data_IF_573089504006
#
_entry.id   IF_573089504006
#
_cell.length_a   1.000
_cell.length_b   1.000
_cell.length_c   1.000
_cell.angle_alpha   90.00
_cell.angle_beta   90.00
_cell.angle_gamma   90.00
#
_symmetry.space_group_name_H-M   'P 1'
#
loop_
_entity.id
_entity.type
_entity.pdbx_description
1 polymer ?
#
# COMPACT_ATOMS: atom_id res chain seq x y z
N UNK A 1 -8.96 -53.18 10.32
CA UNK A 1 -8.38 -51.62 10.27
C UNK A 1 -9.57 -51.10 10.64
N UNK A 2 -9.83 -50.71 11.65
CA UNK A 2 -10.92 -49.08 11.86
C UNK A 2 -10.81 -48.38 10.93
N UNK A 3 -11.90 -47.63 10.52
CA UNK A 3 -12.06 -46.78 9.55
C UNK A 3 -11.05 -45.45 10.20
N UNK A 4 -10.99 -44.56 11.06
CA UNK A 4 -9.78 -43.56 11.48
C UNK A 4 -8.73 -44.25 11.79
N UNK A 5 -8.44 -45.33 11.86
CA UNK A 5 -6.67 -46.12 11.21
C UNK A 5 -6.32 -45.51 10.34
N UNK A 6 -7.42 -45.53 9.17
CA UNK A 6 -7.15 -45.85 7.53
C UNK A 6 -7.09 -44.59 6.84
N UNK A 7 -7.98 -43.38 7.50
CA UNK A 7 -7.73 -42.12 7.56
C UNK A 7 -6.79 -41.21 8.03
N UNK A 8 -6.17 -41.50 9.44
CA UNK A 8 -5.00 -40.86 9.97
C UNK A 8 -4.08 -41.18 9.18
N UNK A 9 -3.93 -42.76 8.95
CA UNK A 9 -2.60 -43.29 7.61
C UNK A 9 -2.87 -42.25 6.68
N UNK A 10 -4.02 -42.56 5.64
CA UNK A 10 -4.06 -41.60 4.59
C UNK A 10 -3.67 -39.78 4.79
N UNK A 11 -4.47 -39.12 5.58
CA UNK A 11 -4.29 -37.72 6.35
C UNK A 11 -2.50 -37.58 6.32
N UNK A 12 -1.65 -38.38 7.00
CA UNK A 12 -0.81 -38.15 7.50
C UNK A 12 0.59 -38.55 5.87
N UNK A 13 0.17 -39.46 5.27
CA UNK A 13 1.19 -39.72 4.39
C UNK A 13 0.23 -38.42 3.30
N UNK A 14 -0.68 -38.05 3.19
CA UNK A 14 -0.71 -37.09 1.92
C UNK A 14 -0.52 -35.47 2.90
N UNK A 15 -0.14 -35.86 3.71
CA UNK A 15 0.57 -34.11 4.94
C UNK A 15 2.26 -34.43 4.21
N UNK A 16 2.43 -36.01 4.53
CA UNK A 16 3.96 -36.10 4.06
C UNK A 16 4.37 -35.82 2.79
N UNK A 17 3.64 -36.20 1.91
CA UNK A 17 4.06 -35.82 0.28
C UNK A 17 3.68 -34.43 0.06
N UNK A 18 3.03 -33.35 0.66
CA UNK A 18 2.94 -32.14 0.81
C UNK A 18 3.97 -31.62 0.89
N UNK A 19 4.50 -32.03 2.44
CA UNK A 19 5.79 -31.30 2.92
C UNK A 19 7.11 -31.79 2.57
N UNK A 20 7.19 -32.95 1.78
CA UNK A 20 7.95 -33.06 0.84
C UNK A 20 8.45 -32.31 -0.60
N UNK A 21 7.41 -32.51 -0.95
CA UNK A 21 7.07 -31.25 -2.29
C UNK A 21 6.77 -32.49 -2.99
N UNK A 22 6.73 -33.71 -3.11
CA UNK A 22 6.52 -34.36 -3.90
C UNK A 22 5.48 -34.32 -4.83
N UNK A 23 4.25 -33.52 -4.35
CA UNK A 23 3.50 -33.16 -5.47
C UNK A 23 3.47 -31.23 -5.13
N UNK A 24 3.65 -30.37 -5.64
CA UNK A 24 4.04 -29.01 -5.34
C UNK A 24 2.41 -28.32 -5.40
N UNK A 25 2.27 -27.87 -4.41
CA UNK A 25 1.22 -26.97 -4.17
C UNK A 25 0.69 -25.81 -5.25
N UNK A 26 1.84 -25.71 -6.13
CA UNK A 26 1.37 -24.94 -7.51
C UNK A 26 2.15 -25.43 -8.70
N UNK A 27 1.77 -25.70 -9.67
CA UNK A 27 1.98 -25.51 -10.86
C UNK A 27 1.41 -24.57 -11.68
N UNK A 28 1.40 -24.64 -13.11
CA UNK A 28 1.35 -24.15 -14.23
C UNK A 28 -0.37 -24.17 -14.46
N UNK A 29 -0.97 -25.50 -13.97
CA UNK A 29 -2.90 -25.39 -14.19
C UNK A 29 -2.93 -25.09 -12.87
N UNK A 30 -2.48 -24.62 -11.80
CA UNK A 30 -2.75 -24.36 -9.99
C UNK A 30 -1.86 -23.31 -9.98
N UNK A 31 -1.93 -22.60 -10.78
CA UNK A 31 -0.94 -20.84 -10.49
C UNK A 31 -0.78 -20.11 -9.10
N UNK A 32 0.43 -20.31 -8.55
CA UNK A 32 0.41 -19.09 -6.97
C UNK A 32 0.06 -17.51 -7.82
N UNK A 33 -0.76 -17.49 -7.43
CA UNK A 33 -1.03 -15.54 -7.34
C UNK A 33 -0.07 -14.83 -6.37
N UNK A 34 0.57 -13.91 -7.41
CA UNK A 34 1.51 -12.98 -6.34
C UNK A 34 1.29 -11.92 -7.43
N UNK A 35 1.44 -10.59 -6.15
CA UNK A 35 2.13 -9.13 -6.70
C UNK A 35 3.60 -8.78 -6.57
N UNK A 36 4.08 -8.41 -7.93
CA UNK A 36 5.54 -7.72 -7.96
C UNK A 36 4.81 -6.05 -8.16
N UNK A 37 5.22 -5.51 -7.12
CA UNK A 37 5.26 -4.05 -7.33
C UNK A 37 6.30 -3.19 -7.20
N UNK A 38 7.00 -2.42 -7.90
CA UNK A 38 7.64 -1.15 -7.45
C UNK A 38 7.17 -0.52 -6.30
N UNK A 39 7.76 0.13 -5.20
CA UNK A 39 7.41 0.88 -4.32
C UNK A 39 8.44 1.86 -3.96
N UNK A 40 7.84 3.36 -4.30
CA UNK A 40 8.44 4.61 -3.83
C UNK A 40 7.88 5.44 -2.46
N UNK A 41 8.82 5.11 -1.21
CA UNK A 41 8.06 5.18 -0.19
C UNK A 41 8.46 6.64 0.45
N UNK A 42 7.68 7.22 0.92
CA UNK A 42 7.98 9.11 1.32
C UNK A 42 7.64 8.96 2.84
N UNK A 43 6.59 8.10 3.30
CA UNK A 43 5.91 8.23 4.75
C UNK A 43 6.71 8.28 5.54
N UNK A 44 8.48 7.71 5.70
CA UNK A 44 8.84 8.25 6.57
C UNK A 44 9.81 9.71 6.69
N UNK A 45 9.57 10.28 5.61
CA UNK A 45 10.02 11.38 5.12
C UNK A 45 9.78 12.55 5.41
N UNK A 46 10.12 12.92 6.76
CA UNK A 46 9.86 14.24 7.47
C UNK A 46 10.83 15.39 7.31
N UNK A 47 10.43 16.50 6.67
CA UNK A 47 10.76 17.77 5.71
C UNK A 47 11.52 17.21 4.69
N UNK A 48 12.08 18.21 4.39
CA UNK A 48 12.55 18.28 3.59
C UNK A 48 13.93 17.61 2.44
N UNK A 49 14.55 16.97 3.33
CA UNK A 49 15.93 16.51 2.88
C UNK A 49 16.22 14.82 3.26
N UNK A 50 15.04 14.11 3.46
CA UNK A 50 14.79 12.46 3.11
C UNK A 50 14.61 11.82 1.71
N UNK A 51 16.04 11.04 1.65
CA UNK A 51 15.59 10.59 0.16
C UNK A 51 14.69 9.55 0.65
N UNK A 52 13.67 9.30 -0.64
CA UNK A 52 12.67 8.43 -1.19
C UNK A 52 13.30 6.93 -0.53
N UNK A 53 12.61 6.07 0.39
CA UNK A 53 13.01 4.44 0.21
C UNK A 53 12.09 3.54 -0.45
N UNK A 54 13.26 3.54 -2.04
CA UNK A 54 12.64 2.58 -2.95
C UNK A 54 12.79 0.99 -2.91
N UNK A 55 11.97 0.47 -3.04
CA UNK A 55 12.69 -1.09 -3.42
C UNK A 55 11.15 -1.91 -4.01
N UNK A 56 11.43 -2.96 -4.44
CA UNK A 56 10.52 -4.26 -4.80
C UNK A 56 10.38 -5.16 -3.92
N UNK A 57 8.88 -4.45 -4.22
CA UNK A 57 8.05 -5.68 -2.81
C UNK A 57 7.05 -6.79 -3.90
N UNK A 58 7.02 -8.27 -3.46
CA UNK A 58 6.89 -9.21 -3.80
C UNK A 58 5.61 -9.80 -2.12
N UNK A 59 4.85 -10.32 -2.69
CA UNK A 59 3.57 -10.54 -1.55
C UNK A 59 2.24 -11.14 -2.76
N UNK A 60 1.90 -12.08 -2.02
CA UNK A 60 0.76 -13.39 -2.12
C UNK A 60 -0.35 -12.82 -1.08
N UNK A 61 -1.82 -13.00 -1.73
CA UNK A 61 -3.16 -13.39 -0.89
C UNK A 61 -2.90 -14.75 -0.66
N UNK A 62 -2.32 -15.69 -0.84
CA UNK A 62 -2.49 -17.12 -1.20
C UNK A 62 -1.53 -17.59 0.52
N UNK A 63 -1.76 -18.17 1.60
CA UNK A 63 -1.12 -18.31 2.52
C UNK A 63 0.24 -19.02 2.38
N UNK A 64 1.23 -19.02 2.33
CA UNK A 64 2.56 -19.93 2.55
C UNK A 64 3.22 -18.84 2.19
N UNK A 65 5.01 -19.29 2.82
CA UNK A 65 6.29 -18.57 2.96
C UNK A 65 6.50 -18.13 1.00
N UNK A 66 7.49 -17.20 0.89
CA UNK A 66 7.82 -16.80 -0.75
C UNK A 66 9.01 -16.99 -0.78
N UNK A 67 9.96 -18.01 0.38
CA UNK A 67 10.84 -18.02 -0.33
C UNK A 67 11.46 -18.89 -1.59
N UNK A 68 10.95 -20.01 -2.07
CA UNK A 68 10.95 -20.47 -3.21
C UNK A 68 11.01 -19.88 -4.34
N UNK A 69 10.01 -19.24 -4.63
CA UNK A 69 9.49 -17.84 -5.65
C UNK A 69 11.32 -16.85 -5.67
N UNK A 70 11.43 -16.32 -4.87
CA UNK A 70 12.33 -15.73 -4.45
C UNK A 70 13.69 -16.03 -4.94
N UNK A 71 13.99 -17.32 -4.17
CA UNK A 71 15.36 -18.00 -4.79
C UNK A 71 15.51 -18.09 -6.30
N UNK A 72 14.21 -18.88 -6.94
CA UNK A 72 14.75 -18.61 -8.33
C UNK A 72 14.66 -17.84 -8.70
N UNK A 73 14.07 -16.29 -8.40
CA UNK A 73 14.08 -14.88 -8.93
C UNK A 73 15.47 -14.70 -8.62
N UNK A 74 16.37 -14.84 -7.75
CA UNK A 74 17.79 -14.30 -7.25
C UNK A 74 18.11 -13.15 -7.81
N UNK A 75 17.05 -11.79 -7.09
CA UNK A 75 17.21 -10.46 -6.92
C UNK A 75 17.29 -9.94 -5.48
N UNK A 76 18.10 -11.15 -4.79
CA UNK A 76 17.96 -10.61 -3.59
C UNK A 76 17.19 -9.89 -2.49
N UNK A 77 16.13 -10.64 -2.83
CA UNK A 77 14.76 -10.40 -2.00
C UNK A 77 15.07 -11.05 -0.37
N UNK A 78 14.63 -10.18 0.83
CA UNK A 78 14.73 -10.73 1.75
C UNK A 78 13.05 -11.02 1.96
N UNK A 79 12.70 -11.53 2.81
CA UNK A 79 11.29 -12.28 3.11
C UNK A 79 11.18 -11.96 4.50
N UNK A 80 9.92 -11.66 5.12
CA UNK A 80 9.40 -11.73 6.55
C UNK A 80 8.45 -10.72 7.20
N UNK A 81 8.17 -10.73 8.46
CA UNK A 81 6.67 -10.10 8.86
C UNK A 81 6.97 -8.67 9.54
N UNK A 82 8.64 -8.24 9.68
CA UNK A 82 8.90 -7.50 10.14
C UNK A 82 9.13 -6.39 9.69
N UNK A 83 7.99 -6.03 8.80
CA UNK A 83 8.25 -4.77 7.48
C UNK A 83 7.01 -4.68 6.63
N UNK A 84 6.00 -4.50 7.43
CA UNK A 84 4.44 -4.88 7.00
C UNK A 84 4.54 -3.28 6.41
N UNK A 85 4.12 -3.65 4.86
CA UNK A 85 3.78 -3.10 3.92
C UNK A 85 2.11 -2.24 4.21
N UNK A 86 2.04 -0.88 4.19
CA UNK A 86 0.59 -0.15 3.67
C UNK A 86 0.15 0.44 2.87
N UNK A 87 -0.44 -0.39 2.19
CA UNK A 87 -1.08 -0.13 0.82
C UNK A 87 -2.38 1.17 0.72
N UNK A 88 -2.71 1.84 1.95
CA UNK A 88 -4.02 2.18 2.28
C UNK A 88 -5.20 1.35 2.41
N UNK A 89 -5.29 0.59 1.58
CA UNK A 89 -6.78 -0.04 0.92
C UNK A 89 -6.48 -1.26 1.45
N UNK A 90 -5.22 -2.07 2.08
CA UNK A 90 -4.77 -3.23 2.59
C UNK A 90 -3.51 -3.09 3.43
N UNK A 91 -3.09 -3.77 4.06
CA UNK A 91 -1.75 -4.08 4.69
C UNK A 91 -1.46 -5.35 4.13
N UNK A 92 0.13 -5.22 3.90
CA UNK A 92 0.80 -6.80 3.73
C UNK A 92 1.65 -7.42 4.82
N UNK A 93 1.33 -7.98 5.81
CA UNK A 93 2.06 -8.35 6.60
C UNK A 93 2.63 -9.65 6.64
N UNK A 94 2.99 -10.33 5.34
CA UNK A 94 4.28 -10.88 5.01
C UNK A 94 4.07 -10.55 3.63
N UNK A 95 5.21 -10.31 3.56
CA UNK A 95 5.93 -10.04 1.89
C UNK A 95 7.45 -10.30 1.82
N UNK A 96 8.31 -10.27 0.78
CA UNK A 96 9.34 -9.62 0.11
C UNK A 96 9.46 -8.79 -0.53
N UNK A 97 10.87 -8.10 -0.13
CA UNK A 97 11.29 -7.27 -0.77
C UNK A 97 12.66 -7.17 -1.09
N UNK A 98 13.45 -6.34 -1.91
CA UNK A 98 14.34 -6.05 -2.47
C UNK A 98 14.48 -4.65 -3.12
N UNK A 99 15.72 -4.01 -2.38
CA UNK A 99 16.25 -2.65 -3.05
C UNK A 99 17.46 -2.61 -3.65
N UNK A 100 17.22 -4.02 -4.55
CA UNK A 100 18.23 -3.75 -5.72
C UNK A 100 17.68 -2.98 -7.08
N UNK A 101 19.02 -1.94 -7.49
CA UNK A 101 18.61 -0.51 -8.48
C UNK A 101 17.34 -0.71 -8.01
N UNK A 102 16.54 -0.46 -7.33
CA UNK A 102 15.22 0.50 -6.96
C UNK A 102 15.39 1.26 -7.40
N UNK A 103 16.31 2.20 -7.38
CA UNK A 103 16.54 3.97 -7.60
C UNK A 103 15.85 3.94 -9.40
N UNK A 104 16.31 2.77 -10.13
CA UNK A 104 15.74 3.31 -11.49
C UNK A 104 14.26 2.98 -11.82
N UNK A 105 13.82 3.73 -12.91
CA UNK A 105 12.46 3.96 -13.46
C UNK A 105 11.45 4.96 -12.97
N UNK A 106 11.85 6.13 -12.03
CA UNK A 106 11.25 7.07 -11.34
C UNK A 106 12.03 7.76 -11.37
N UNK A 107 11.51 9.29 -11.19
CA UNK A 107 12.07 10.91 -10.90
C UNK A 107 11.17 11.30 -9.99
N UNK A 108 11.86 11.96 -8.81
CA UNK A 108 11.68 12.44 -7.68
C UNK A 108 10.20 13.93 -8.31
N UNK A 109 10.41 14.34 -9.15
CA UNK A 109 9.39 15.17 -9.94
C UNK A 109 7.83 14.53 -9.65
N UNK A 110 8.22 12.72 -9.93
CA UNK A 110 6.52 12.07 -9.96
C UNK A 110 6.40 11.91 -8.75
N UNK A 111 7.25 11.74 -7.82
CA UNK A 111 6.38 11.78 -6.13
C UNK A 111 5.31 12.55 -6.50
N UNK A 112 4.07 11.70 -5.55
CA UNK A 112 2.54 12.79 -5.11
C UNK A 112 3.00 13.52 -3.90
N UNK A 113 2.80 14.89 -4.44
CA UNK A 113 2.47 16.11 -3.03
C UNK A 113 1.07 16.01 -2.05
N UNK A 114 1.74 16.24 -1.20
CA UNK A 114 0.36 16.84 -0.11
C UNK A 114 1.21 17.54 0.56
N UNK A 115 1.01 19.10 0.49
CA UNK A 115 1.40 20.28 0.86
C UNK A 115 -0.43 20.69 1.42
N UNK A 116 0.00 21.48 2.64
CA UNK A 116 -0.50 21.84 3.56
C UNK A 116 -0.45 23.76 3.08
N UNK A 117 -1.70 24.30 2.73
CA UNK A 117 -1.90 26.02 1.90
C UNK A 117 -1.70 26.41 3.18
N UNK A 118 -3.32 26.52 4.13
CA UNK A 118 -3.47 27.11 5.33
C UNK A 118 -4.03 25.80 6.55
N UNK A 119 -3.77 26.31 7.58
CA UNK A 119 -4.17 25.64 8.44
C UNK A 119 -4.66 27.31 9.98
N UNK A 120 -5.79 27.37 9.97
CA UNK A 120 -6.42 27.94 11.02
C UNK A 120 -7.08 27.15 12.42
N UNK A 121 -5.75 27.35 13.29
CA UNK A 121 -5.47 26.88 14.43
C UNK A 121 -6.59 27.46 15.32
N UNK A 122 -7.26 26.54 16.23
CA UNK A 122 -8.62 27.28 17.09
C UNK A 122 -9.13 25.63 18.06
N UNK A 123 -10.06 25.97 18.61
CA UNK A 123 -11.57 24.85 18.82
C UNK A 123 -12.34 24.96 17.66
N UNK A 124 -12.55 24.97 16.75
CA UNK A 124 -12.61 24.18 15.51
C UNK A 124 -11.54 24.80 14.40
N UNK A 125 -10.48 23.83 14.58
CA UNK A 125 -9.29 23.86 13.94
C UNK A 125 -9.41 23.14 12.18
N UNK A 126 -9.26 24.23 10.97
CA UNK A 126 -9.98 24.07 9.62
C UNK A 126 -8.30 24.01 8.99
N UNK A 127 -7.90 22.93 7.91
CA UNK A 127 -6.83 22.76 7.36
C UNK A 127 -7.23 22.26 6.18
N UNK A 128 -6.72 23.51 5.49
CA UNK A 128 -6.72 23.07 3.74
C UNK A 128 -5.46 23.10 3.01
N UNK A 129 -5.49 21.44 1.90
CA UNK A 129 -4.53 20.62 2.17
C UNK A 129 -4.72 20.51 0.59
N UNK A 130 -3.38 21.18 -0.53
CA UNK A 130 -3.69 20.89 -1.80
C UNK A 130 -2.87 18.98 -2.00
N UNK A 131 -3.36 18.28 -3.02
CA UNK A 131 -2.66 16.78 -2.99
C UNK A 131 -2.47 17.27 -4.73
N UNK A 132 -1.28 16.81 -4.89
CA UNK A 132 -0.92 16.74 -6.48
C UNK A 132 -0.59 15.53 -6.77
N UNK A 133 -1.04 14.44 -7.22
CA UNK A 133 -0.86 13.24 -7.78
C UNK A 133 0.36 12.84 -8.99
N UNK A 134 0.61 13.78 -9.50
CA UNK A 134 1.82 14.01 -10.55
C UNK A 134 1.28 13.02 -12.21
N UNK A 135 1.73 11.94 -11.62
CA UNK A 135 1.59 11.09 -13.31
C UNK A 135 -0.04 10.83 -12.86
N UNK A 136 0.02 9.82 -12.00
CA UNK A 136 -1.38 9.07 -11.45
C UNK A 136 -2.50 10.28 -11.82
N UNK A 137 -3.82 9.03 -12.44
CA UNK A 137 -4.95 9.49 -12.54
C UNK A 137 -5.40 8.49 -11.70
N UNK A 138 -4.56 7.23 -10.60
CA UNK A 138 -5.47 6.29 -10.12
C UNK A 138 -4.75 6.14 -9.11
N UNK A 139 -5.91 6.32 -7.40
CA UNK A 139 -5.62 7.14 -6.00
C UNK A 139 -6.12 6.30 -5.47
N UNK A 140 -5.25 6.37 -4.02
CA UNK A 140 -6.07 6.15 -2.79
C UNK A 140 -6.12 7.06 -1.60
N UNK A 141 -6.51 7.87 -1.12
CA UNK A 141 -6.43 8.63 0.10
C UNK A 141 -7.23 8.07 1.26
N UNK A 142 -6.13 7.70 1.98
CA UNK A 142 -6.74 7.21 3.68
C UNK A 142 -6.93 8.33 4.54
N UNK A 143 -7.81 8.78 5.14
CA UNK A 143 -7.88 10.20 6.24
C UNK A 143 -8.41 9.30 7.45
N UNK A 144 -7.72 9.70 8.20
CA UNK A 144 -7.45 9.80 9.76
C UNK A 144 -9.09 10.26 10.48
N UNK A 145 -9.81 9.55 10.97
CA UNK A 145 -11.13 9.86 11.52
C UNK A 145 -11.39 9.71 12.78
N UNK A 146 -9.69 9.36 13.87
CA UNK A 146 -9.73 9.89 14.80
C UNK A 146 -9.64 11.31 15.42
N UNK A 147 -8.73 11.87 13.94
CA UNK A 147 -8.53 13.30 14.13
C UNK A 147 -9.29 14.34 13.38
N UNK A 148 -9.63 13.73 12.45
CA UNK A 148 -10.80 14.53 11.48
C UNK A 148 -12.47 13.74 11.84
N UNK A 149 -13.15 14.90 11.87
CA UNK A 149 -14.46 14.60 12.16
C UNK A 149 -15.09 14.76 11.05
N UNK A 150 -14.66 15.75 9.66
CA UNK A 150 -15.53 15.66 8.64
C UNK A 150 -14.45 16.22 7.40
N UNK A 151 -14.56 16.08 6.15
CA UNK A 151 -13.70 16.87 5.28
C UNK A 151 -14.69 16.88 4.18
N UNK A 152 -13.91 17.84 3.01
CA UNK A 152 -14.38 18.37 2.06
C UNK A 152 -13.36 17.49 0.68
N UNK A 153 -13.64 17.59 -0.26
CA UNK A 153 -12.86 17.16 -1.40
C UNK A 153 -13.32 17.64 -3.13
N UNK A 154 -12.48 18.65 -3.24
CA UNK A 154 -12.39 19.13 -4.80
C UNK A 154 -11.64 18.92 -6.07
N UNK A 155 -11.82 19.09 -6.98
CA UNK A 155 -10.74 19.02 -8.17
C UNK A 155 -10.59 20.44 -8.72
N UNK A 156 -10.90 21.20 -7.79
CA UNK A 156 -10.90 22.32 -8.21
C UNK A 156 -12.06 23.34 -8.78
N UNK A 157 -12.79 22.37 -9.51
CA UNK A 157 -14.12 23.03 -9.97
C UNK A 157 -15.25 22.67 -9.30
N UNK A 158 -15.33 21.32 -9.76
CA UNK A 158 -16.65 20.39 -8.80
C UNK A 158 -16.00 19.88 -7.36
N UNK A 159 -17.05 19.87 -6.47
CA UNK A 159 -17.05 18.92 -5.20
C UNK A 159 -17.46 17.35 -5.84
N UNK A 160 -16.37 16.66 -5.84
CA UNK A 160 -16.54 15.16 -5.65
C UNK A 160 -16.68 14.32 -3.99
N UNK A 161 -16.45 15.17 -2.86
CA UNK A 161 -16.98 14.85 -1.71
C UNK A 161 -17.30 15.84 -1.10
N UNK A 162 -18.78 16.00 -0.07
CA UNK A 162 -19.13 16.79 -0.13
C UNK A 162 -19.45 16.53 1.76
N UNK A 163 -19.20 17.97 2.56
CA UNK A 163 -19.25 17.65 4.11
C UNK A 163 -20.64 16.85 4.39
N UNK A 164 -20.23 15.81 5.46
CA UNK A 164 -21.75 15.05 5.86
C UNK A 164 -21.46 13.57 6.36
N UNK A 165 -21.63 12.78 6.42
CA UNK A 165 -21.96 11.37 6.94
C UNK A 165 -20.96 10.86 6.13
N UNK A 166 -19.57 10.48 7.12
CA UNK A 166 -18.74 9.96 6.88
C UNK A 166 -18.68 8.48 7.32
N UNK A 167 -18.29 7.26 6.43
CA UNK A 167 -17.96 6.00 7.30
C UNK A 167 -16.53 6.26 7.74
N UNK A 168 -16.51 5.80 8.77
CA UNK A 168 -15.21 4.73 9.61
C UNK A 168 -14.93 3.69 9.33
N UNK A 169 -14.13 3.06 9.14
CA UNK A 169 -13.25 1.08 8.81
C UNK A 169 -12.03 1.40 9.73
N UNK A 170 -12.11 1.35 11.14
CA UNK A 170 -10.95 1.06 12.36
C UNK A 170 -10.38 2.76 12.11
N UNK A 171 -11.04 3.32 12.33
CA UNK A 171 -10.40 4.77 12.86
C UNK A 171 -10.05 5.41 11.03
N UNK A 172 -9.96 5.02 9.64
CA UNK A 172 -9.56 5.31 8.63
C UNK A 172 -11.20 5.50 7.67
N UNK A 173 -11.37 6.69 6.96
CA UNK A 173 -11.83 6.91 5.76
C UNK A 173 -11.28 6.80 4.30
N UNK A 174 -11.75 5.91 3.60
CA UNK A 174 -11.02 5.81 2.31
C UNK A 174 -11.66 5.75 1.22
N UNK A 175 -10.82 6.85 0.81
CA UNK A 175 -11.46 7.28 -1.00
C UNK A 175 -10.30 6.37 -1.63
N UNK A 176 -10.96 5.95 -3.12
CA UNK A 176 -10.42 5.20 -4.40
C UNK A 176 -11.13 6.51 -5.29
N UNK A 177 -9.85 6.76 -6.04
CA UNK A 177 -10.46 7.09 -7.39
C UNK A 177 -9.35 6.85 -8.38
N UNK A 178 -10.39 6.19 -9.45
CA UNK A 178 -9.85 5.78 -10.78
C UNK A 178 -10.26 6.43 -12.31
N UNK A 179 -9.80 7.73 -12.74
CA UNK A 179 -10.19 8.39 -13.65
C UNK A 179 -9.47 7.92 -14.97
N UNK A 180 -9.65 8.39 -15.84
CA UNK A 180 -9.27 8.34 -17.15
C UNK A 180 -7.81 9.21 -17.95
N UNK A 181 -7.30 9.40 -18.53
CA UNK A 181 -6.15 10.32 -19.23
C UNK A 181 -6.60 11.21 -19.04
N UNK A 182 -7.94 12.18 -19.11
CA UNK A 182 -7.87 13.54 -18.77
C UNK A 182 -8.27 13.71 -17.28
N UNK A 183 -8.61 12.97 -16.25
CA UNK A 183 -8.83 13.38 -15.03
C UNK A 183 -7.86 14.27 -14.47
N UNK A 184 -8.89 14.77 -13.90
CA UNK A 184 -8.03 15.67 -12.63
C UNK A 184 -6.67 14.91 -12.17
N UNK A 185 -5.36 15.90 -11.85
CA UNK A 185 -4.48 15.26 -10.77
C UNK A 185 -4.47 15.99 -9.87
N UNK A 186 -5.17 17.22 -9.45
CA UNK A 186 -4.81 18.40 -8.47
C UNK A 186 -6.05 18.55 -7.81
N UNK A 187 -5.97 18.20 -6.55
CA UNK A 187 -6.98 18.28 -5.48
C UNK A 187 -7.04 19.13 -4.13
N UNK A 188 -8.07 19.65 -3.85
CA UNK A 188 -8.45 20.65 -2.95
C UNK A 188 -8.94 19.91 -1.62
N UNK A 189 -8.81 19.46 -0.45
CA UNK A 189 -8.77 18.90 0.92
C UNK A 189 -9.56 19.83 1.95
N UNK A 190 -10.40 20.18 2.04
CA UNK A 190 -10.60 20.78 3.32
C UNK A 190 -10.58 19.89 4.57
N UNK A 191 -9.76 20.03 5.34
CA UNK A 191 -10.43 19.06 6.39
C UNK A 191 -10.84 19.99 8.05
N UNK A 192 -11.94 19.57 8.43
CA UNK A 192 -12.56 19.32 9.76
C UNK A 192 -12.08 18.53 11.42
N UNK A 193 -11.22 19.25 11.84
CA UNK A 193 -10.64 18.26 13.31
C UNK A 193 -11.83 18.61 13.88
N UNK A 194 -11.66 17.19 14.86
CA UNK A 194 -12.44 16.82 15.58
C UNK A 194 -11.73 18.22 17.17
N UNK A 195 -13.12 18.34 17.70
CA UNK A 195 -12.89 19.38 18.84
C UNK A 195 -12.23 18.34 19.93
N UNK A 196 -11.35 19.22 20.43
CA UNK A 196 -10.14 18.96 21.04
C UNK A 196 -10.64 17.07 21.92
N UNK A 197 -10.23 16.59 21.93
CA UNK A 197 -10.14 15.20 22.46
C UNK A 197 -8.65 15.06 22.72
N UNK A 198 -8.42 15.84 23.38
CA UNK A 198 -7.02 15.59 24.55
C UNK A 198 -7.08 14.49 25.24
N UNK A 199 -7.54 13.42 24.91
CA UNK A 199 -7.55 12.06 26.12
C UNK A 199 -6.71 11.06 25.64
N UNK A 200 -5.39 10.64 26.39
CA UNK A 200 -4.65 10.24 26.59
C UNK A 200 -3.54 9.62 26.35
N UNK A 201 -3.12 9.88 25.34
CA UNK A 201 -1.32 9.51 24.50
C UNK A 201 -0.78 10.80 24.38
N UNK A 202 0.68 9.93 25.12
CA UNK A 202 1.37 11.12 25.56
C UNK A 202 1.70 11.50 23.89
N UNK A 203 2.56 12.65 23.74
CA UNK A 203 2.59 13.77 22.87
C UNK A 203 4.26 12.94 21.92
N UNK A 204 4.84 12.34 22.32
CA UNK A 204 6.15 11.45 21.69
C UNK A 204 5.17 10.81 20.76
N UNK A 205 3.77 9.93 20.71
CA UNK A 205 3.63 9.08 19.59
C UNK A 205 2.42 9.77 18.94
N UNK A 206 1.48 11.30 19.14
CA UNK A 206 1.38 11.59 18.51
C UNK A 206 1.70 12.21 17.06
N UNK A 207 3.28 12.48 17.61
CA UNK A 207 4.26 12.96 16.17
C UNK A 207 4.32 12.53 15.26
N UNK A 208 4.00 11.08 15.57
CA UNK A 208 4.29 9.74 14.34
C UNK A 208 3.26 9.36 13.76
N UNK A 209 1.74 9.85 13.84
CA UNK A 209 0.47 9.21 13.51
C UNK A 209 0.32 10.03 12.25
N UNK A 210 0.02 9.23 11.32
CA UNK A 210 -0.37 10.03 9.76
C UNK A 210 -1.64 10.71 10.27
N UNK A 211 -2.25 11.83 9.53
CA UNK A 211 -3.38 12.19 9.29
C UNK A 211 -3.83 12.32 7.73
N UNK A 212 -3.51 12.09 7.08
CA UNK A 212 -3.54 11.40 5.38
C UNK A 212 -2.73 10.38 5.34
N UNK A 213 -2.60 9.24 4.18
CA UNK A 213 -2.08 8.30 3.46
C UNK A 213 -2.43 8.37 2.22
N UNK A 214 -1.34 8.85 1.07
CA UNK A 214 -2.26 8.68 -0.02
C UNK A 214 -1.00 7.97 -1.00
N UNK A 215 -2.01 7.14 -1.58
CA UNK A 215 -0.96 5.94 -2.53
C UNK A 215 -1.79 6.49 -4.19
N UNK A 216 -0.26 6.80 -4.94
CA UNK A 216 -0.70 7.17 -6.25
C UNK A 216 -0.15 5.36 -7.27
N UNK A 217 -0.84 5.32 -7.89
CA UNK A 217 -0.83 3.88 -8.55
C UNK A 217 -0.44 4.23 -10.14
N UNK A 218 0.78 3.82 -10.84
CA UNK A 218 1.34 4.46 -11.71
C UNK A 218 1.31 3.27 -12.90
N UNK A 219 0.87 3.02 -14.13
CA UNK A 219 0.89 1.83 -15.22
C UNK A 219 2.46 2.26 -15.58
N UNK A 220 3.39 2.16 -15.16
CA UNK A 220 4.51 2.04 -15.73
C UNK A 220 5.46 1.02 -14.94
N UNK A 221 6.45 0.54 -16.52
CA UNK A 221 7.03 -1.34 -16.12
C UNK A 221 8.32 -0.72 -16.04
N UNK A 222 8.83 -0.47 -14.93
CA UNK A 222 10.37 -0.22 -14.43
C UNK A 222 10.88 -1.16 -14.63
N UNK A 223 12.89 -1.25 -15.02
CA UNK A 223 13.34 -2.02 -15.18
C UNK A 223 13.96 -3.13 -14.27
N UNK A 224 14.14 -2.70 -12.31
CA UNK A 224 13.85 -3.48 -11.60
C UNK A 224 12.56 -4.78 -11.62
N UNK A 225 11.37 -4.04 -11.51
CA UNK A 225 10.20 -5.08 -11.91
C UNK A 225 10.47 -5.84 -13.21
N UNK A 226 10.85 -5.49 -14.31
CA UNK A 226 10.69 -6.19 -15.51
C UNK A 226 11.44 -7.28 -15.53
N UNK A 227 12.88 -6.83 -14.53
CA UNK A 227 13.46 -8.17 -14.36
C UNK A 227 13.29 -8.92 -13.19
N UNK A 228 12.53 -8.66 -12.36
CA UNK A 228 12.04 -9.48 -11.73
C UNK A 228 10.86 -10.60 -12.31
N UNK A 229 9.76 -9.84 -12.70
CA UNK A 229 8.83 -10.61 -13.40
C UNK A 229 9.43 -11.53 -14.95
N UNK A 230 10.36 -10.87 -15.73
CA UNK A 230 10.78 -12.32 -16.58
C UNK A 230 11.90 -13.17 -15.87
N UNK A 231 12.25 -13.20 -14.40
CA UNK A 231 12.44 -14.84 -13.77
C UNK A 231 11.47 -15.00 -12.81
N UNK A 232 9.86 -14.56 -12.87
CA UNK A 232 9.13 -15.30 -12.10
C UNK A 232 9.18 -16.60 -12.31
N UNK A 233 8.83 -17.59 -11.24
CA UNK A 233 8.30 -19.10 -11.70
C UNK A 233 7.94 -19.09 -12.64
N UNK A 234 7.27 -20.29 -13.43
CA UNK A 234 6.52 -20.77 -14.60
C UNK A 234 5.24 -21.38 -13.84
N UNK A 235 5.33 -21.64 -12.34
CA UNK A 235 3.96 -21.70 -11.42
C UNK A 235 3.40 -20.13 -10.97
N UNK A 236 3.85 -19.65 -10.81
CA UNK A 236 3.58 -18.20 -10.25
C UNK A 236 2.84 -17.44 -11.72
N UNK A 237 1.89 -16.73 -10.98
CA UNK A 237 0.68 -15.69 -11.96
C UNK A 237 0.39 -14.28 -10.91
N UNK A 238 0.42 -13.22 -12.11
CA UNK A 238 0.69 -12.30 -11.75
C UNK A 238 -1.25 -11.65 -11.05
N UNK A 239 -1.22 -11.16 -10.00
CA UNK A 239 -2.36 -11.04 -9.17
C UNK A 239 -2.68 -9.65 -9.29
N UNK A 240 -3.93 -9.36 -9.65
CA UNK A 240 -4.47 -7.70 -9.42
C UNK A 240 -5.92 -7.85 -8.94
N UNK A 241 -6.27 -7.50 -7.70
CA UNK A 241 -7.59 -7.10 -7.54
C UNK A 241 -7.63 -5.50 -8.00
N UNK A 242 -9.28 -4.95 -7.82
CA UNK A 242 -9.29 -3.72 -8.13
C UNK A 242 -8.72 -2.72 -7.37
N UNK A 243 -8.28 -3.41 -6.11
CA UNK A 243 -7.76 -2.72 -5.31
C UNK A 243 -6.28 -2.27 -5.25
N UNK A 244 -5.71 -3.49 -5.73
CA UNK A 244 -3.98 -3.89 -5.59
C UNK A 244 -3.56 -3.07 -6.49
N UNK A 245 -2.10 -2.28 -6.03
CA UNK A 245 -1.63 -0.79 -6.49
C UNK A 245 -0.91 -2.01 -8.55
N UNK A 246 -0.78 -0.73 -9.47
CA UNK A 246 0.05 -1.17 -10.51
C UNK A 246 1.41 -1.88 -9.95
N UNK A 247 1.80 -1.73 -11.64
CA UNK A 247 3.35 -2.06 -11.15
C UNK A 247 4.56 -1.31 -10.62
N UNK A 248 4.01 0.01 -10.47
CA UNK A 248 4.62 1.27 -10.01
C UNK A 248 3.83 1.99 -8.62
N UNK A 249 4.34 2.30 -7.64
CA UNK A 249 3.57 3.19 -6.86
C UNK A 249 4.25 3.73 -5.41
N UNK A 250 3.32 4.68 -5.90
CA UNK A 250 4.48 6.24 -4.87
C UNK A 250 3.04 6.00 -3.35
N UNK A 251 3.77 5.60 -2.64
CA UNK A 251 3.06 6.26 -1.07
C UNK A 251 3.73 7.46 -0.17
N UNK A 252 2.82 8.20 0.31
CA UNK A 252 2.70 9.89 1.14
C UNK A 252 2.10 9.33 1.88
N UNK A 253 2.57 10.30 3.05
CA UNK A 253 1.63 10.93 4.25
C UNK A 253 1.87 12.04 4.51
N UNK A 254 1.00 12.85 5.27
CA UNK A 254 0.64 13.88 6.15
C UNK A 254 0.74 14.14 7.30
N UNK A 255 1.73 13.66 8.38
CA UNK A 255 1.88 13.82 9.26
C UNK A 255 0.85 14.66 10.43
N UNK A 256 -0.10 14.24 11.48
CA UNK A 256 -0.67 14.75 12.66
C UNK A 256 -0.29 16.50 13.14
N UNK A 257 0.98 16.38 12.68
CA UNK A 257 1.64 17.42 13.20
C UNK A 257 2.82 18.39 13.01
N UNK A 258 2.08 18.49 11.38
CA UNK A 258 2.61 19.22 10.27
C UNK A 258 2.74 21.01 10.95
#
# INVERSE_FOLDING_TARGET
MPLIVTTCLLFGISLAVVQLGVVPPFNEDTARAINVVHIVDMTGARGKTQEPASHISLFSTTPGSLVKEVEQIGEGFTCGTDKPLDFVTFSVKYGCWSDKNANIGWHETDIPLIHVEDDTKGDNRVSHVSIDTKLSTRWTLGINTDEVEDFQLKDGREELVSIGDKSNVDGWHIIQFSGGKKSPRKFSLTLLWAANNHTGMSDSNREKKPLLKLRTDVDTLTLPTETVLGKLPHWCSLFGKSTSPLTLAFLTSLAVDF
#
